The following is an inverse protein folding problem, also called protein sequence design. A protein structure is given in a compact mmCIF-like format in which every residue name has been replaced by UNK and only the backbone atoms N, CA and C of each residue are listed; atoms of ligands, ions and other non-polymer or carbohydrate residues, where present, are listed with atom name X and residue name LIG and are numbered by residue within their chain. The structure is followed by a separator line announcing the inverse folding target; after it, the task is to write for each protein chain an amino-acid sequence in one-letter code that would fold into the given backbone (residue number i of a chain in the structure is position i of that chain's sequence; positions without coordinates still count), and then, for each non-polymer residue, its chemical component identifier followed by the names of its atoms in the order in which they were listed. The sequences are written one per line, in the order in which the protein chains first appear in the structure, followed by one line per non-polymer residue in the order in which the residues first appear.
data_IF_087539397373
#
_entry.id   IF_087539397373
#
_cell.length_a   1.000
_cell.length_b   1.000
_cell.length_c   1.000
_cell.angle_alpha   90.00
_cell.angle_beta   90.00
_cell.angle_gamma   90.00
#
_symmetry.space_group_name_H-M   'P 1'
#
loop_
_entity.id
_entity.type
_entity.pdbx_description
1 polymer ?
#
# COMPACT_ATOMS: atom_id res chain seq x y z
N UNK A 1 -3.30 1.62 -5.95
CA UNK A 1 -4.77 1.44 -6.50
C UNK A 1 -5.62 2.55 -6.01
N UNK A 2 -6.54 2.82 -7.34
CA UNK A 2 -7.39 3.92 -7.34
C UNK A 2 -9.19 3.55 -7.04
N UNK A 3 -9.64 4.72 -6.25
CA UNK A 3 -11.20 4.08 -6.55
C UNK A 3 -12.01 4.86 -7.29
N UNK A 4 -13.44 3.93 -7.53
CA UNK A 4 -14.36 5.08 -7.68
C UNK A 4 -14.69 6.35 -6.94
N UNK A 5 -15.38 7.58 -7.77
CA UNK A 5 -15.58 8.58 -6.82
C UNK A 5 -16.75 8.39 -5.77
N UNK A 6 -16.24 8.83 -4.81
CA UNK A 6 -17.19 9.00 -3.61
C UNK A 6 -17.14 7.05 -3.11
N UNK A 7 -16.60 6.39 -3.76
CA UNK A 7 -16.49 5.39 -2.83
C UNK A 7 -15.03 5.05 -1.83
N UNK A 8 -15.32 4.25 -0.83
CA UNK A 8 -14.40 3.51 -0.01
C UNK A 8 -14.28 1.91 -0.17
N UNK A 9 -14.77 1.59 -0.70
CA UNK A 9 -14.68 -0.37 -0.97
C UNK A 9 -13.92 -0.76 -2.00
N UNK A 10 -13.46 -1.18 -2.05
CA UNK A 10 -12.50 -2.23 -3.02
C UNK A 10 -13.14 -3.02 -3.56
N UNK A 11 -13.08 -2.87 -5.01
CA UNK A 11 -14.06 -3.46 -6.02
C UNK A 11 -12.98 -4.89 -6.07
N UNK A 12 -13.33 -6.01 -6.95
CA UNK A 12 -13.08 -7.50 -6.44
C UNK A 12 -12.06 -7.45 -7.36
N UNK A 13 -11.44 -7.10 -8.44
CA UNK A 13 -10.48 -6.55 -9.19
C UNK A 13 -8.65 -5.86 -8.43
N UNK A 14 -9.53 -4.80 -7.43
CA UNK A 14 -8.66 -4.36 -6.42
C UNK A 14 -8.09 -5.70 -5.87
N UNK A 15 -8.89 -6.42 -5.00
CA UNK A 15 -8.60 -7.26 -4.21
C UNK A 15 -7.72 -8.41 -4.53
N UNK A 16 -8.13 -8.83 -6.00
CA UNK A 16 -7.40 -9.58 -6.96
C UNK A 16 -5.56 -9.24 -7.45
N UNK A 17 -5.95 -7.76 -7.64
CA UNK A 17 -4.43 -7.71 -7.44
C UNK A 17 -3.65 -7.23 -5.98
N UNK A 18 -4.14 -6.87 -5.34
CA UNK A 18 -3.74 -7.06 -3.99
C UNK A 18 -3.00 -8.06 -3.41
N UNK A 19 -3.96 -9.57 -3.60
CA UNK A 19 -3.63 -10.83 -3.34
C UNK A 19 -2.24 -11.37 -4.34
N UNK A 20 -2.59 -10.98 -5.58
CA UNK A 20 -1.64 -11.20 -6.70
C UNK A 20 -0.34 -10.18 -6.30
N UNK A 21 -0.30 -9.36 -5.91
CA UNK A 21 1.35 -8.19 -5.37
C UNK A 21 1.62 -9.14 -3.93
N UNK A 22 0.86 -9.20 -2.79
CA UNK A 22 1.41 -9.72 -1.69
C UNK A 22 1.88 -11.45 -2.15
N UNK A 23 1.52 -12.00 -2.64
CA UNK A 23 1.92 -13.71 -3.11
C UNK A 23 3.50 -13.66 -3.59
N UNK A 24 3.68 -12.41 -4.52
CA UNK A 24 4.86 -12.34 -4.95
C UNK A 24 5.88 -11.71 -4.23
N UNK A 25 5.22 -10.95 -3.27
CA UNK A 25 6.24 -10.02 -2.19
C UNK A 25 6.55 -11.82 -1.37
N UNK A 26 5.92 -12.24 -0.89
CA UNK A 26 6.15 -13.40 -0.14
C UNK A 26 7.40 -14.44 -0.63
N UNK A 27 6.79 -14.49 -1.93
CA UNK A 27 8.15 -15.33 -2.97
C UNK A 27 9.65 -14.91 -2.36
N UNK A 28 9.91 -13.48 -2.22
CA UNK A 28 10.85 -12.64 -1.70
C UNK A 28 10.92 -12.39 -0.64
N UNK A 29 10.45 -12.50 0.42
CA UNK A 29 10.44 -11.89 2.01
C UNK A 29 9.40 -13.33 2.32
N UNK A 30 10.01 -13.61 3.73
CA UNK A 30 9.65 -14.62 4.14
C UNK A 30 8.34 -13.82 5.38
N UNK A 31 9.19 -12.72 5.88
CA UNK A 31 8.43 -12.49 7.32
C UNK A 31 8.77 -10.73 7.14
N UNK A 32 7.68 -9.75 7.51
CA UNK A 32 7.08 -8.61 8.04
C UNK A 32 7.24 -7.80 9.00
N UNK A 33 7.94 -7.05 9.01
CA UNK A 33 7.84 -6.14 10.61
C UNK A 33 6.64 -5.44 10.58
N UNK A 34 6.28 -4.71 9.68
CA UNK A 34 5.37 -3.92 9.55
C UNK A 34 4.77 -3.82 8.13
N UNK A 35 3.31 -3.22 8.20
CA UNK A 35 2.90 -2.49 7.18
C UNK A 35 2.82 -0.93 6.80
N UNK A 36 2.54 -0.34 6.07
CA UNK A 36 1.71 1.06 5.83
C UNK A 36 0.57 1.10 4.66
N UNK A 37 -0.53 1.31 5.55
CA UNK A 37 -1.16 1.94 3.87
C UNK A 37 -1.66 3.70 4.02
N UNK A 38 -1.73 3.93 3.10
CA UNK A 38 -2.25 5.93 2.49
C UNK A 38 -3.06 6.03 1.98
N UNK A 39 -4.02 6.80 2.51
CA UNK A 39 -5.07 6.95 1.37
C UNK A 39 -5.12 8.38 1.46
N UNK A 40 -6.07 8.57 0.11
CA UNK A 40 -6.14 9.88 -0.58
C UNK A 40 -7.70 10.00 -0.46
N UNK A 41 -7.97 10.98 -0.60
CA UNK A 41 -9.27 11.40 -1.62
C UNK A 41 -9.48 13.12 -1.62
N UNK A 42 -10.05 13.42 -3.09
CA UNK A 42 -9.77 14.75 -3.89
C UNK A 42 -11.35 15.47 -2.92
N UNK A 43 -11.20 16.44 -2.75
CA UNK A 43 -12.31 17.77 -2.44
C UNK A 43 -12.76 18.00 -4.23
N UNK A 44 -13.93 17.16 -4.72
CA UNK A 44 -14.08 17.25 -5.95
C UNK A 44 -15.25 17.67 -6.45
N UNK A 45 -15.84 18.35 -5.66
CA UNK A 45 -17.03 18.57 -5.61
C UNK A 45 -18.00 20.24 -4.97
N UNK A 46 -18.46 21.50 -5.20
CA UNK A 46 -18.93 22.45 -4.35
C UNK A 46 -19.40 21.98 -3.08
N UNK A 47 -19.67 20.66 -3.30
CA UNK A 47 -21.15 20.20 -1.99
C UNK A 47 -20.23 19.31 -0.79
N UNK A 48 -18.46 18.78 -1.13
CA UNK A 48 -17.80 18.13 -0.52
C UNK A 48 -17.09 18.88 0.19
N UNK A 49 -16.65 19.13 1.34
CA UNK A 49 -15.95 19.86 2.21
C UNK A 49 -14.64 18.85 2.07
N UNK A 50 -13.39 19.87 2.77
CA UNK A 50 -12.40 19.07 3.41
C UNK A 50 -12.31 17.74 4.33
N UNK A 51 -13.53 17.93 5.16
CA UNK A 51 -13.63 16.73 6.50
C UNK A 51 -14.30 15.53 5.90
N UNK A 52 -14.86 15.57 4.63
CA UNK A 52 -15.77 14.88 3.95
C UNK A 52 -14.80 14.31 3.22
N UNK A 53 -13.64 15.05 2.69
CA UNK A 53 -13.06 14.39 1.99
C UNK A 53 -11.66 13.46 2.60
N UNK A 54 -11.30 14.02 4.03
CA UNK A 54 -10.53 13.49 4.97
C UNK A 54 -11.16 12.13 5.55
N UNK A 55 -12.60 12.43 5.60
CA UNK A 55 -13.62 11.19 6.42
C UNK A 55 -13.50 9.73 5.31
N UNK A 56 -13.40 10.31 4.25
CA UNK A 56 -13.34 9.08 3.15
C UNK A 56 -12.31 8.81 2.65
N UNK A 57 -11.17 9.55 2.63
CA UNK A 57 -9.73 8.69 3.06
C UNK A 57 -9.35 7.83 3.67
N UNK A 58 -10.17 8.10 5.56
CA UNK A 58 -10.46 7.49 6.42
C UNK A 58 -10.71 5.66 6.27
N UNK A 59 -11.86 6.13 5.65
CA UNK A 59 -12.32 4.92 5.15
C UNK A 59 -11.67 3.86 4.23
N UNK A 60 -11.06 4.45 2.99
CA UNK A 60 -10.14 4.36 2.46
C UNK A 60 -8.95 2.99 2.73
N UNK A 61 -8.38 3.88 3.96
CA UNK A 61 -7.15 3.29 4.38
C UNK A 61 -7.92 2.09 5.28
N UNK A 62 -9.21 2.30 5.98
CA UNK A 62 -9.99 1.25 6.95
C UNK A 62 -9.99 -0.08 5.63
N UNK A 63 -10.80 -0.08 4.93
CA UNK A 63 -10.93 -0.92 4.23
C UNK A 63 -10.16 -1.93 3.36
N UNK A 64 -9.04 -0.74 3.01
CA UNK A 64 -7.78 -1.33 2.73
C UNK A 64 -6.80 -2.04 3.75
N UNK A 65 -6.49 -1.69 4.97
CA UNK A 65 -6.07 -2.49 6.37
C UNK A 65 -6.72 -3.83 6.23
N UNK A 66 -8.09 -3.62 6.45
CA UNK A 66 -8.44 -4.89 6.84
C UNK A 66 -8.99 -6.03 5.66
N UNK A 67 -8.28 -5.43 4.49
CA UNK A 67 -8.23 -6.45 2.86
C UNK A 67 -6.41 -6.94 3.12
N UNK A 68 -5.93 -5.91 3.36
CA UNK A 68 -4.25 -6.14 3.56
C UNK A 68 -3.91 -7.18 4.95
N UNK A 69 -4.48 -7.18 6.42
CA UNK A 69 -4.32 -7.87 6.90
C UNK A 69 -4.81 -9.52 6.99
N UNK A 70 -6.34 -9.47 6.34
CA UNK A 70 -6.75 -10.47 5.68
C UNK A 70 -5.81 -11.45 5.00
N UNK A 71 -4.81 -11.21 4.44
CA UNK A 71 -4.24 -11.47 3.60
C UNK A 71 -2.71 -12.25 3.97
N UNK A 72 -2.78 -12.37 5.68
CA UNK A 72 -1.40 -12.31 6.11
C UNK A 72 -2.17 -13.71 7.18
N UNK A 73 -1.11 -15.11 7.38
CA UNK A 73 -1.43 -15.67 8.52
C UNK A 73 -1.11 -15.31 10.12
N UNK A 74 -0.58 -14.51 10.13
CA UNK A 74 0.12 -14.11 11.12
C UNK A 74 -0.38 -12.43 11.26
N UNK A 75 -1.05 -11.78 12.66
CA UNK A 75 -1.36 -10.38 13.01
C UNK A 75 -0.16 -9.61 12.25
N UNK A 76 -0.13 -8.53 11.27
CA UNK A 76 1.01 -7.47 11.43
C UNK A 76 0.82 -6.41 11.72
N UNK A 77 1.44 -5.41 12.39
CA UNK A 77 0.83 -3.98 12.35
C UNK A 77 0.90 -3.12 11.24
N UNK A 78 -0.02 -2.46 11.16
CA UNK A 78 -0.28 -1.38 9.72
C UNK A 78 -0.52 -0.02 10.18
N UNK A 79 0.35 0.83 9.72
CA UNK A 79 0.76 1.90 10.33
C UNK A 79 -0.59 2.94 9.12
N UNK A 80 -1.29 3.88 8.99
CA UNK A 80 -1.91 4.41 8.44
C UNK A 80 -2.36 5.59 8.14
N UNK A 81 -2.07 6.17 7.11
CA UNK A 81 -2.02 7.11 6.31
C UNK A 81 -3.22 7.68 5.71
N UNK A 82 -3.93 9.06 6.38
CA UNK A 82 -5.26 9.48 5.25
C UNK A 82 -4.92 10.96 4.76
N UNK A 83 -5.11 11.62 4.07
CA UNK A 83 -4.98 12.63 3.74
C UNK A 83 -6.08 13.48 2.83
N UNK A 84 -6.69 14.52 2.80
CA UNK A 84 -8.08 15.30 2.12
C UNK A 84 -6.95 16.04 1.28
N UNK A 85 -7.15 16.24 0.03
CA UNK A 85 -6.61 16.96 -1.12
C UNK A 85 -7.53 18.07 -1.83
N UNK A 86 -7.20 19.07 -1.72
CA UNK A 86 -7.58 19.96 -1.89
C UNK A 86 -7.95 20.62 -3.50
N UNK A 87 -6.90 20.28 -4.07
CA UNK A 87 -6.38 19.96 -5.73
C UNK A 87 -5.39 18.75 -6.43
N UNK A 88 -5.79 18.69 -7.51
CA UNK A 88 -5.35 18.07 -8.28
C UNK A 88 -3.11 17.45 -7.40
N UNK A 89 -2.58 16.99 -6.82
CA UNK A 89 -1.54 17.09 -6.61
C UNK A 89 -0.16 16.74 -7.96
N UNK A 90 -0.81 16.36 -8.98
CA UNK A 90 -0.48 16.68 -10.25
C UNK A 90 -1.21 17.11 -11.44
N UNK A 91 -0.60 17.08 -12.84
CA UNK A 91 -1.34 17.01 -14.50
C UNK A 91 -1.90 15.78 -14.29
N UNK A 92 -0.87 14.14 -13.55
CA UNK A 92 -0.95 13.04 -14.09
C UNK A 92 -2.26 12.65 -13.51
N UNK A 93 -2.91 11.72 -14.55
CA UNK A 93 -4.56 11.20 -14.02
C UNK A 93 -4.34 10.22 -12.80
N UNK A 94 -3.24 10.24 -11.76
CA UNK A 94 -3.11 9.53 -10.37
C UNK A 94 -4.09 10.24 -9.57
N UNK A 95 -5.45 10.02 -9.93
CA UNK A 95 -6.64 10.60 -9.30
C UNK A 95 -5.99 10.69 -7.52
N UNK A 96 -6.23 11.72 -6.78
CA UNK A 96 -6.05 11.78 -5.61
C UNK A 96 -7.51 10.73 -4.95
N UNK A 97 -7.99 10.06 -5.24
CA UNK A 97 -8.83 9.04 -4.76
C UNK A 97 -8.10 7.55 -5.00
N UNK A 98 -7.20 7.35 -4.08
CA UNK A 98 -6.53 6.10 -3.97
C UNK A 98 -6.15 5.76 -2.62
N UNK A 99 -5.64 4.26 -2.43
CA UNK A 99 -4.78 4.21 -1.58
C UNK A 99 -3.55 3.26 -2.10
N UNK A 100 -1.88 3.54 -1.14
CA UNK A 100 -0.91 2.64 -1.28
C UNK A 100 -0.68 2.01 -0.70
N UNK A 101 -0.49 0.97 -0.81
CA UNK A 101 0.44 0.06 0.79
C UNK A 101 1.96 -0.06 0.48
N UNK A 102 2.93 0.27 1.47
CA UNK A 102 4.13 -0.57 1.51
C UNK A 102 4.43 -1.72 2.50
N UNK A 103 5.00 -2.64 2.24
CA UNK A 103 5.52 -3.73 2.94
C UNK A 103 6.90 -3.69 3.57
N UNK A 104 7.25 -3.65 5.07
CA UNK A 104 8.17 -3.20 5.67
C UNK A 104 8.97 -4.91 5.83
N UNK A 105 9.65 -5.97 4.87
CA UNK A 105 10.06 -7.25 5.16
C UNK A 105 11.18 -7.20 6.23
N UNK A 106 11.61 -8.30 6.71
CA UNK A 106 12.53 -8.52 7.79
C UNK A 106 13.40 -8.46 6.55
N UNK A 107 14.53 -7.71 6.23
CA UNK A 107 15.62 -8.11 5.67
C UNK A 107 16.59 -8.90 5.89
N UNK A 108 16.71 -9.45 7.43
CA UNK A 108 17.40 -10.75 7.65
C UNK A 108 17.04 -11.86 7.07
N UNK A 109 15.68 -12.02 7.07
CA UNK A 109 15.05 -13.06 6.80
C UNK A 109 14.59 -13.46 5.30
N UNK A 110 15.32 -12.19 4.85
CA UNK A 110 14.94 -12.26 2.96
C UNK A 110 15.79 -13.90 2.31
N UNK A 111 14.69 -14.03 1.45
CA UNK A 111 15.74 -15.08 0.84
C UNK A 111 16.28 -13.97 -0.65
N UNK A 112 16.47 -13.17 -0.87
CA UNK A 112 17.09 -12.76 -1.78
C UNK A 112 18.80 -13.15 -1.25
N UNK A 113 19.02 -12.98 -2.60
CA UNK A 113 21.02 -12.94 -2.33
C UNK A 113 21.56 -11.99 -1.96
N UNK A 114 22.78 -11.98 -1.26
CA UNK A 114 23.50 -11.31 -0.62
C UNK A 114 23.85 -10.25 -1.42
N UNK A 115 23.20 -8.95 -1.30
CA UNK A 115 23.72 -7.45 -2.56
C UNK A 115 25.46 -6.89 -2.02
N UNK A 116 25.86 -8.24 -2.08
CA UNK A 116 27.45 -8.19 -1.95
C UNK A 116 27.97 -8.01 -3.41
N UNK A 117 28.43 -7.37 -3.82
CA UNK A 117 29.24 -7.43 -5.38
C UNK A 117 30.06 -8.21 -4.87
N UNK A 118 30.22 -9.86 -4.71
CA UNK A 118 31.25 -10.60 -4.63
C UNK A 118 32.24 -9.96 -5.24
N UNK A 119 33.47 -9.66 -4.66
CA UNK A 119 34.75 -10.54 -5.27
C UNK A 119 34.22 -11.82 -5.50
N UNK A 120 34.86 -12.14 -7.01
CA UNK A 120 34.77 -13.60 -7.24
C UNK A 120 35.63 -14.44 -6.32
N UNK A 121 35.21 -15.06 -5.77
CA UNK A 121 35.77 -16.56 -5.11
C UNK A 121 36.90 -16.73 -5.69
N UNK A 122 38.20 -16.74 -5.84
CA UNK A 122 39.33 -17.30 -6.58
C UNK A 122 40.44 -16.25 -6.57
N UNK A 123 40.47 -15.72 -5.30
CA UNK A 123 41.94 -14.68 -5.19
C UNK A 123 42.61 -15.28 -3.71
N UNK A 124 42.85 -16.38 -3.31
CA UNK A 124 43.44 -16.62 -2.26
C UNK A 124 45.05 -16.17 -2.46
N UNK A 125 45.86 -15.98 -1.70
CA UNK A 125 47.34 -15.94 -1.78
C UNK A 125 48.02 -16.46 -0.54
#
# INVERSE_FOLDING_TARGET
MTFADGSAELDQAQIERLTGWVSRADAMFAIYESAGVEAGATVKLPSRTSEDAMRLARMRADNTTRALTGLFPVPIEVEQFSHSYRERKSTDPEVNDFAAIQLYPNLKTSKLPGCNPGRPDGLER
#
